data_IF_186263241645
#
_entry.id   IF_186263241645
#
_cell.length_a   1.000
_cell.length_b   1.000
_cell.length_c   1.000
_cell.angle_alpha   90.00
_cell.angle_beta   90.00
_cell.angle_gamma   90.00
#
_symmetry.space_group_name_H-M   'P 1'
#
loop_
_entity.id
_entity.type
_entity.pdbx_description
1 polymer ?
#
# COMPACT_ATOMS: atom_id res chain seq x y z
N UNK A 1 12.46 0.08 -16.05
CA UNK A 1 11.89 -1.22 -16.45
C UNK A 1 11.03 -1.89 -15.37
N UNK A 2 9.80 -1.97 -15.38
CA UNK A 2 9.14 -2.82 -14.72
C UNK A 2 9.45 -4.47 -15.18
N UNK A 3 9.80 -4.80 -13.99
CA UNK A 3 10.22 -6.16 -13.79
C UNK A 3 9.08 -7.73 -14.15
N UNK A 4 8.79 -8.55 -12.90
CA UNK A 4 7.69 -9.30 -12.83
C UNK A 4 7.42 -8.86 -12.12
N UNK A 5 5.77 -9.42 -11.88
CA UNK A 5 4.52 -9.31 -11.30
C UNK A 5 5.13 -9.55 -10.15
N UNK A 6 4.75 -9.24 -8.30
CA UNK A 6 4.82 -9.13 -7.32
C UNK A 6 4.03 -10.15 -6.94
N UNK A 7 2.66 -8.91 -7.20
CA UNK A 7 1.55 -9.69 -6.54
C UNK A 7 0.75 -8.87 -6.52
N UNK A 8 -0.60 -9.19 -6.09
CA UNK A 8 -2.21 -8.69 -6.31
C UNK A 8 -2.60 -8.96 -5.06
N UNK A 9 -3.10 -7.48 -4.44
CA UNK A 9 -4.02 -7.21 -3.25
C UNK A 9 -5.25 -6.83 -3.01
N UNK A 10 -6.04 -7.18 -2.40
CA UNK A 10 -7.75 -6.70 -2.11
C UNK A 10 -7.14 -6.12 -0.89
N UNK A 11 -8.29 -5.04 -0.56
CA UNK A 11 -8.16 -4.70 1.19
C UNK A 11 -9.39 -3.69 1.57
N UNK A 12 -10.02 -3.71 2.73
CA UNK A 12 -11.06 -2.46 3.20
C UNK A 12 -10.05 -1.70 4.02
N UNK A 13 -10.97 -0.76 4.48
CA UNK A 13 -10.88 0.26 5.14
C UNK A 13 -11.48 0.09 6.33
N UNK A 14 -10.25 -0.14 7.44
CA UNK A 14 -11.17 -0.55 9.06
C UNK A 14 -11.26 0.84 9.82
N UNK A 15 -10.41 1.89 9.37
CA UNK A 15 -10.61 3.38 9.89
C UNK A 15 -9.85 4.21 9.37
N UNK A 16 -10.33 5.57 9.78
CA UNK A 16 -9.69 6.93 9.19
C UNK A 16 -10.05 7.68 10.51
N UNK A 17 -8.79 8.70 10.20
CA UNK A 17 -8.74 10.09 10.70
C UNK A 17 -8.18 11.33 10.39
N UNK A 18 -8.72 12.45 10.91
CA UNK A 18 -8.39 13.37 10.25
C UNK A 18 -6.94 13.95 11.52
N UNK A 19 -6.30 13.97 11.10
CA UNK A 19 -4.75 14.12 11.72
C UNK A 19 -4.82 15.91 11.84
N UNK A 20 -3.56 16.37 12.80
CA UNK A 20 -3.48 18.10 12.74
C UNK A 20 -2.79 18.00 11.30
N UNK A 21 -3.29 19.37 10.84
CA UNK A 21 -2.80 20.01 9.46
C UNK A 21 -1.41 20.31 9.54
N UNK A 22 -0.55 19.56 8.64
CA UNK A 22 0.95 20.16 8.46
C UNK A 22 1.37 21.13 7.94
N UNK A 23 1.77 21.52 6.98
CA UNK A 23 1.81 22.82 6.36
C UNK A 23 0.57 23.34 5.78
N UNK A 24 -0.26 23.46 6.63
CA UNK A 24 -1.74 24.07 6.41
C UNK A 24 -2.70 22.92 5.47
N UNK A 25 -1.85 21.61 4.99
CA UNK A 25 -2.65 20.81 3.99
C UNK A 25 -3.25 19.87 5.33
N UNK A 26 -4.69 19.26 4.80
CA UNK A 26 -5.31 18.13 5.35
C UNK A 26 -4.57 16.85 5.84
N UNK A 27 -4.26 15.96 6.30
CA UNK A 27 -3.59 14.86 6.19
C UNK A 27 -4.91 13.97 6.83
N UNK A 28 -4.96 13.18 6.50
CA UNK A 28 -6.11 11.74 6.58
C UNK A 28 -5.84 10.81 6.79
N UNK A 29 -5.40 9.93 7.99
CA UNK A 29 -4.79 8.66 8.23
C UNK A 29 -6.09 7.54 8.00
N UNK A 30 -5.70 6.46 7.64
CA UNK A 30 -6.55 5.61 7.02
C UNK A 30 -5.70 3.76 7.23
N UNK A 31 -6.50 3.10 8.35
CA UNK A 31 -5.70 2.10 8.58
C UNK A 31 -6.91 0.78 7.46
N UNK A 32 -6.16 -0.34 7.06
CA UNK A 32 -7.34 -1.09 6.40
C UNK A 32 -6.76 -2.58 6.62
N UNK A 33 -7.32 -3.66 6.39
CA UNK A 33 -7.09 -5.03 6.65
C UNK A 33 -6.92 -5.72 5.35
N UNK A 34 -6.56 -6.69 4.67
CA UNK A 34 -6.63 -7.39 3.26
C UNK A 34 -6.08 -8.33 3.14
N UNK A 35 -6.08 -9.26 2.10
CA UNK A 35 -5.17 -10.57 1.25
C UNK A 35 -4.38 -9.95 0.39
N UNK A 36 -3.96 -10.85 -0.23
CA UNK A 36 -2.93 -10.52 -0.93
C UNK A 36 -1.96 -11.88 -1.46
N UNK A 37 -1.43 -11.26 -2.90
CA UNK A 37 0.20 -12.78 -2.52
C UNK A 37 1.47 -12.04 -3.34
N UNK A 38 2.70 -12.90 -2.39
CA UNK A 38 4.01 -12.27 -3.08
C UNK A 38 4.38 -13.79 -3.38
N UNK A 39 4.83 -13.45 -5.02
CA UNK A 39 5.76 -14.16 -5.90
C UNK A 39 4.50 -15.53 -5.64
N UNK A 40 3.24 -15.62 -5.67
CA UNK A 40 2.14 -16.43 -5.93
C UNK A 40 2.07 -17.55 -3.89
N UNK A 41 2.79 -16.92 -3.53
CA UNK A 41 2.52 -17.12 -1.88
C UNK A 41 1.74 -15.89 -1.35
N UNK A 42 0.43 -16.75 -0.44
CA UNK A 42 -0.86 -15.90 -0.10
C UNK A 42 -0.39 -15.11 1.02
N UNK A 43 -0.79 -14.10 1.37
CA UNK A 43 -0.70 -13.10 2.28
C UNK A 43 -1.82 -12.90 2.93
N UNK A 44 -1.87 -12.40 4.28
CA UNK A 44 -2.96 -11.79 4.54
C UNK A 44 -2.10 -10.78 5.82
N UNK A 45 -2.67 -9.59 5.87
CA UNK A 45 -2.30 -8.15 6.42
C UNK A 45 -2.93 -7.10 6.82
N UNK A 46 -2.05 -6.02 7.70
CA UNK A 46 -3.08 -4.88 7.96
C UNK A 46 -1.77 -3.80 7.62
N UNK A 47 -2.20 -2.29 7.25
CA UNK A 47 -1.10 -1.10 7.44
C UNK A 47 -1.96 -0.06 8.05
N UNK A 48 -1.81 0.92 8.17
CA UNK A 48 -1.75 2.08 8.24
C UNK A 48 -1.22 3.31 7.01
N UNK A 49 -1.74 4.23 6.47
CA UNK A 49 -1.18 5.03 5.88
C UNK A 49 -1.80 6.04 6.45
N UNK A 50 -0.96 7.71 5.73
CA UNK A 50 -1.46 8.82 5.73
C UNK A 50 -1.31 9.39 4.48
N UNK A 51 -2.18 10.13 3.58
CA UNK A 51 -2.22 10.74 2.81
C UNK A 51 -2.69 12.35 3.24
N UNK A 52 -2.08 13.29 2.39
CA UNK A 52 -1.53 14.70 2.74
C UNK A 52 -2.79 15.18 1.00
N UNK A 53 -3.35 16.23 1.30
CA UNK A 53 -3.77 16.59 0.35
C UNK A 53 -3.54 18.21 0.04
N UNK A 54 -2.81 18.37 -0.76
CA UNK A 54 -2.03 19.08 -1.26
C UNK A 54 -2.50 20.40 -1.97
N UNK A 55 -2.21 21.77 -2.21
CA UNK A 55 -2.44 22.97 -2.93
C UNK A 55 -3.17 22.25 -4.28
N UNK A 56 -2.49 21.20 -5.25
CA UNK A 56 -2.78 21.22 -6.93
C UNK A 56 -3.80 20.20 -6.48
N UNK A 57 -4.02 19.56 -5.35
CA UNK A 57 -5.39 18.68 -5.75
C UNK A 57 -4.30 17.41 -5.86
N UNK A 58 -3.54 16.98 -5.75
CA UNK A 58 -2.44 16.17 -5.65
C UNK A 58 -2.79 15.41 -4.25
N UNK A 59 -2.53 13.78 -4.15
CA UNK A 59 -1.77 13.37 -2.73
C UNK A 59 -0.62 13.08 -2.39
N UNK A 60 -0.04 13.29 -1.59
CA UNK A 60 1.18 12.24 -1.30
C UNK A 60 0.70 11.66 -0.31
N UNK A 61 1.33 10.21 0.03
CA UNK A 61 0.85 8.83 0.47
C UNK A 61 2.25 8.40 1.31
N UNK A 62 2.11 8.10 2.36
CA UNK A 62 3.13 7.67 3.47
C UNK A 62 2.30 6.46 3.58
N UNK A 63 3.18 5.11 3.80
CA UNK A 63 2.13 3.83 4.98
C UNK A 63 3.09 3.13 5.11
N UNK A 64 2.83 2.01 5.93
CA UNK A 64 3.73 0.96 6.53
C UNK A 64 2.49 -0.01 7.21
N UNK A 65 2.98 -1.29 7.05
CA UNK A 65 2.34 -2.24 7.33
C UNK A 65 2.65 -3.99 7.58
N UNK A 66 2.06 -4.81 7.69
CA UNK A 66 2.25 -5.92 8.12
C UNK A 66 1.72 -7.44 7.65
N UNK A 67 2.27 -8.25 6.66
CA UNK A 67 1.33 -9.22 5.95
C UNK A 67 2.17 -10.52 6.67
N UNK A 68 1.22 -11.49 6.56
CA UNK A 68 1.65 -12.92 7.28
C UNK A 68 1.30 -13.81 6.50
N UNK A 69 2.00 -14.90 6.21
CA UNK A 69 1.57 -16.01 5.01
C UNK A 69 1.43 -17.39 6.24
N UNK A 70 0.29 -18.37 5.49
CA UNK A 70 -0.53 -19.16 6.52
C UNK A 70 0.33 -19.70 7.49
N UNK A 71 1.62 -19.77 7.18
CA UNK A 71 2.81 -20.84 7.75
C UNK A 71 3.58 -19.83 9.40
N UNK A 72 2.93 -18.65 9.05
CA UNK A 72 3.13 -17.51 10.30
C UNK A 72 4.59 -16.55 10.16
N UNK A 73 4.95 -17.06 8.78
CA UNK A 73 6.05 -16.13 8.50
C UNK A 73 5.41 -14.59 8.13
N UNK A 74 6.54 -13.48 8.54
CA UNK A 74 6.10 -12.47 8.00
C UNK A 74 7.02 -10.90 7.49
N UNK A 75 5.88 -10.57 6.71
CA UNK A 75 7.10 -9.44 6.17
C UNK A 75 6.41 -8.70 6.51
N UNK A 76 7.67 -7.39 6.73
CA UNK A 76 6.86 -5.82 6.70
C UNK A 76 7.39 -4.93 5.74
N UNK A 77 6.87 -3.86 5.16
CA UNK A 77 6.60 -2.88 4.15
C UNK A 77 6.27 -1.70 4.79
N UNK A 78 7.34 -0.85 4.25
CA UNK A 78 7.13 0.90 4.11
C UNK A 78 7.09 1.23 2.84
N UNK A 79 6.04 2.22 2.20
CA UNK A 79 6.39 3.13 1.29
C UNK A 79 5.38 4.36 1.08
N UNK A 80 5.73 5.02 0.08
CA UNK A 80 5.40 6.12 -0.23
C UNK A 80 4.55 6.13 -1.94
N UNK A 81 4.02 7.12 -2.03
CA UNK A 81 3.04 7.35 -3.28
C UNK A 81 2.54 9.08 -3.34
N UNK A 82 2.09 8.58 -4.74
CA UNK A 82 1.36 10.18 -5.23
C UNK A 82 0.08 9.71 -6.22
N UNK A 83 -0.90 10.29 -5.42
CA UNK A 83 -2.09 9.79 -5.81
C UNK A 83 -2.82 11.31 -5.93
N UNK A 84 -4.68 10.58 -6.41
CA UNK A 84 -5.61 11.39 -6.47
C UNK A 84 -6.74 11.17 -6.34
N UNK A 85 -7.50 11.64 -6.06
CA UNK A 85 -9.66 11.86 -6.01
C UNK A 85 -10.03 11.06 -7.07
N UNK A 86 -10.73 10.19 -7.17
CA UNK A 86 -11.20 9.84 -8.26
C UNK A 86 -12.51 10.45 -8.59
N UNK A 87 -13.62 10.90 -9.51
CA UNK A 87 -14.41 11.13 -9.66
C UNK A 87 -15.53 10.21 -8.54
N UNK A 88 -15.46 8.98 -8.60
CA UNK A 88 -16.21 8.14 -8.04
C UNK A 88 -16.06 8.11 -6.60
N UNK A 89 -15.12 9.31 -6.21
CA UNK A 89 -15.31 9.36 -4.55
C UNK A 89 -13.85 8.54 -4.02
N UNK A 90 -12.99 7.81 -5.08
CA UNK A 90 -12.53 6.97 -4.52
C UNK A 90 -11.05 7.49 -4.44
N UNK A 91 -9.86 7.03 -3.98
CA UNK A 91 -8.10 7.38 -4.77
C UNK A 91 -7.87 6.67 -5.42
N UNK A 92 -6.67 7.15 -6.23
CA UNK A 92 -5.92 5.89 -7.17
C UNK A 92 -4.40 6.75 -7.40
N UNK A 93 -3.87 5.67 -6.54
CA UNK A 93 -2.23 5.63 -6.11
C UNK A 93 -1.41 4.87 -6.83
N UNK A 94 -0.02 5.81 -7.27
CA UNK A 94 1.06 5.27 -7.82
C UNK A 94 2.65 5.47 -6.59
N UNK A 95 3.27 4.24 -6.43
CA UNK A 95 4.39 4.77 -5.48
C UNK A 95 5.59 3.73 -5.48
N UNK A 96 5.94 3.40 -4.61
CA UNK A 96 7.00 2.34 -4.25
C UNK A 96 6.36 1.66 -3.24
N UNK A 97 6.50 0.42 -2.64
CA UNK A 97 7.39 -0.14 -0.97
C UNK A 97 8.41 -0.92 -1.49
N UNK A 98 8.51 -0.89 -0.13
CA UNK A 98 10.05 -1.47 0.35
C UNK A 98 9.61 -2.44 1.23
N UNK A 99 10.74 -3.55 1.11
CA UNK A 99 10.17 -4.74 2.08
C UNK A 99 11.42 -5.51 3.34
N UNK A 100 10.69 -6.34 4.39
CA UNK A 100 11.37 -6.64 5.31
C UNK A 100 11.39 -7.94 5.54
N UNK A 101 12.47 -8.94 5.37
CA UNK A 101 11.00 -10.41 6.12
C UNK A 101 12.29 -10.89 5.89
N UNK A 102 12.08 -12.32 6.96
CA UNK A 102 13.11 -13.37 7.32
C UNK A 102 12.66 -15.37 6.71
N UNK A 103 11.57 -14.20 6.12
CA UNK A 103 10.59 -15.99 5.42
C UNK A 103 11.68 -16.15 4.32
N UNK A 104 12.38 -17.36 4.37
CA UNK A 104 13.16 -18.12 2.84
C UNK A 104 12.28 -18.17 1.52
N UNK A 105 10.79 -18.40 1.88
CA UNK A 105 10.10 -17.89 0.68
C UNK A 105 9.28 -17.12 0.13
N UNK A 106 10.11 -16.10 1.00
CA UNK A 106 9.53 -14.77 0.53
C UNK A 106 11.04 -13.41 0.16
N UNK A 107 12.60 -14.74 0.47
CA UNK A 107 13.61 -13.55 0.90
C UNK A 107 14.03 -12.56 -0.29
N UNK A 108 13.33 -13.11 -1.86
CA UNK A 108 13.57 -12.01 -2.80
C UNK A 108 12.89 -10.77 -2.97
N UNK A 109 12.11 -10.41 -1.72
CA UNK A 109 11.57 -9.02 -1.24
C UNK A 109 12.71 -8.27 -0.87
N UNK A 110 13.60 -8.74 -0.30
CA UNK A 110 14.71 -7.89 1.02
C UNK A 110 15.32 -6.94 -0.43
N UNK A 111 15.81 -7.59 -1.50
CA UNK A 111 16.48 -6.97 -2.73
C UNK A 111 15.46 -6.23 -3.67
N UNK A 112 14.31 -6.33 -3.49
CA UNK A 112 13.54 -5.74 -4.83
C UNK A 112 12.72 -4.63 -3.88
N UNK A 113 12.63 -3.34 -5.47
CA UNK A 113 11.68 -1.91 -5.10
C UNK A 113 10.30 -2.73 -5.67
N UNK A 114 9.16 -2.79 -4.90
CA UNK A 114 8.24 -2.72 -5.86
C UNK A 114 7.37 -1.85 -5.84
N UNK A 115 6.74 -1.44 -7.18
CA UNK A 115 5.98 -0.51 -7.42
C UNK A 115 4.78 -0.83 -7.31
N UNK A 116 3.89 0.07 -7.14
CA UNK A 116 2.75 -0.46 -6.73
C UNK A 116 1.92 0.93 -7.92
N UNK A 117 0.46 0.00 -7.91
CA UNK A 117 -0.58 0.67 -8.40
C UNK A 117 -2.26 0.12 -7.28
N UNK A 118 -2.69 1.17 -7.18
CA UNK A 118 -3.36 1.10 -5.93
C UNK A 118 -4.79 1.77 -6.31
N UNK A 119 -5.80 1.44 -6.52
CA UNK A 119 -7.41 1.82 -6.49
C UNK A 119 -8.20 1.57 -5.20
N UNK A 120 -8.59 2.76 -4.52
CA UNK A 120 -9.73 2.81 -3.58
C UNK A 120 -11.07 2.85 -3.82
N UNK A 121 -11.99 2.22 -3.86
CA UNK A 121 -13.61 3.07 -3.59
C UNK A 121 -14.22 3.88 -2.91
N UNK A 122 -15.23 4.38 -2.88
CA UNK A 122 -15.67 5.49 -2.23
C UNK A 122 -16.06 4.54 -0.56
N UNK A 123 -16.05 2.98 -0.83
CA UNK A 123 -16.36 2.29 0.10
C UNK A 123 -15.50 1.80 1.20
N UNK A 124 -14.33 2.14 0.24
CA UNK A 124 -12.95 1.98 1.31
C UNK A 124 -12.26 0.54 1.07
N UNK A 125 -12.57 -0.38 -0.09
CA UNK A 125 -12.45 -1.29 -0.75
C UNK A 125 -11.46 -0.77 -1.51
N UNK A 126 -10.03 -1.51 -1.78
CA UNK A 126 -9.27 -1.56 -2.33
C UNK A 126 -8.70 -2.46 -2.88
N UNK A 127 -7.71 -2.46 -4.25
CA UNK A 127 -7.91 -3.22 -5.17
C UNK A 127 -5.98 -2.57 -5.72
N UNK A 128 -5.18 -3.88 -5.84
CA UNK A 128 -3.80 -3.54 -5.68
C UNK A 128 -2.86 -4.73 -6.56
N UNK A 129 -1.81 -3.84 -7.74
CA UNK A 129 -0.31 -4.61 -8.27
C UNK A 129 0.58 -4.11 -7.94
N UNK A 130 1.51 -4.76 -7.72
CA UNK A 130 2.78 -4.81 -7.57
C UNK A 130 3.57 -5.67 -8.39
N UNK A 131 4.51 -4.78 -9.03
CA UNK A 131 5.70 -5.22 -10.26
C UNK A 131 7.12 -5.18 -9.16
N UNK A 132 7.83 -5.80 -9.54
CA UNK A 132 9.70 -5.27 -9.69
C UNK A 132 10.08 -4.07 -10.27
N UNK A 133 10.94 -3.23 -9.64
CA UNK A 133 11.57 -2.20 -10.49
C UNK A 133 13.07 -2.82 -11.03
N UNK A 134 13.15 -2.49 -12.35
CA UNK A 134 14.16 -3.34 -12.83
C UNK A 134 14.85 -1.79 -13.55
#
# INVERSE_FOLDING_TARGET
MLGELIGDTQSQDTGRRVLAAGDGHVTVEVSFQGTGSYYGTQVNGFGTYEAEMRADGTLYGEGQGVDMTADGQTVTWHGSGVGHMTENGGTSFRGALFFSTTSPQLERLNGTVGIFEFDTDAGGKSTGKLYEWK
#
